data_IF_634676077964
#
_entry.id   IF_634676077964
#
_cell.length_a   1.000
_cell.length_b   1.000
_cell.length_c   1.000
_cell.angle_alpha   90.00
_cell.angle_beta   90.00
_cell.angle_gamma   90.00
#
_symmetry.space_group_name_H-M   'P 1'
#
loop_
_entity.id
_entity.type
_entity.pdbx_description
1 polymer ?
#
# COMPACT_ATOMS: atom_id res chain seq x y z
N UNK A 1 -51.10 34.02 49.73
CA UNK A 1 -50.32 33.35 50.29
C UNK A 1 -50.08 31.81 49.09
N UNK A 2 -50.97 31.70 48.02
CA UNK A 2 -51.41 30.06 47.46
C UNK A 2 -50.71 30.53 46.38
N UNK A 3 -50.18 31.54 45.77
CA UNK A 3 -49.77 32.31 44.56
C UNK A 3 -48.26 31.81 44.68
N UNK A 4 -47.70 32.84 45.65
CA UNK A 4 -46.52 32.67 45.73
C UNK A 4 -46.10 31.62 46.06
N UNK A 5 -46.35 30.55 46.37
CA UNK A 5 -46.00 28.99 46.70
C UNK A 5 -45.85 28.44 45.31
N UNK A 6 -46.86 28.73 44.72
CA UNK A 6 -46.62 28.03 42.93
C UNK A 6 -45.57 28.45 42.15
N UNK A 7 -45.31 30.06 42.79
CA UNK A 7 -44.17 30.80 42.04
C UNK A 7 -42.71 29.94 42.80
N UNK A 8 -42.91 29.36 43.95
CA UNK A 8 -41.80 28.75 44.14
C UNK A 8 -41.56 27.65 43.60
N UNK A 9 -42.35 26.54 43.65
CA UNK A 9 -42.46 25.44 42.93
C UNK A 9 -42.09 25.39 41.42
N UNK A 10 -41.75 26.75 40.95
CA UNK A 10 -42.25 26.49 39.58
C UNK A 10 -40.25 27.34 39.32
N UNK A 11 -39.92 28.27 40.47
CA UNK A 11 -38.83 27.82 40.52
C UNK A 11 -37.66 27.34 40.59
N UNK A 12 -38.02 26.52 41.69
CA UNK A 12 -37.36 24.98 42.49
C UNK A 12 -37.58 24.38 41.07
N UNK A 13 -38.47 24.01 39.94
CA UNK A 13 -38.36 23.35 38.97
C UNK A 13 -37.02 23.69 37.87
N UNK A 14 -37.61 25.00 37.65
CA UNK A 14 -36.79 25.92 36.89
C UNK A 14 -35.31 25.64 37.41
N UNK A 15 -34.93 25.67 38.68
CA UNK A 15 -33.47 25.31 39.32
C UNK A 15 -33.29 23.70 39.10
N UNK A 16 -33.84 22.98 39.00
CA UNK A 16 -33.64 21.52 39.16
C UNK A 16 -33.57 21.08 37.83
N UNK A 17 -34.01 21.59 36.88
CA UNK A 17 -33.50 21.68 35.15
C UNK A 17 -32.46 21.95 34.74
N UNK A 18 -31.88 23.69 35.15
CA UNK A 18 -31.27 23.97 35.21
C UNK A 18 -29.31 23.54 35.87
N UNK A 19 -29.87 23.09 37.00
CA UNK A 19 -28.91 21.68 37.50
C UNK A 19 -28.54 20.48 36.93
N UNK A 20 -29.74 19.63 36.05
CA UNK A 20 -29.85 19.17 35.38
C UNK A 20 -28.89 19.14 34.19
N UNK A 21 -29.28 20.33 33.21
CA UNK A 21 -28.36 20.80 31.98
C UNK A 21 -27.18 21.27 32.14
N UNK A 22 -26.99 21.60 33.36
CA UNK A 22 -25.68 21.94 33.97
C UNK A 22 -24.65 20.52 33.81
N UNK A 23 -24.94 19.61 34.39
CA UNK A 23 -24.28 18.36 34.66
C UNK A 23 -23.60 17.93 33.21
N UNK A 24 -25.01 17.60 32.52
CA UNK A 24 -24.88 17.30 31.28
C UNK A 24 -24.12 18.12 30.43
N UNK A 25 -24.16 19.43 30.22
CA UNK A 25 -22.73 19.94 29.99
C UNK A 25 -21.18 19.80 30.04
N UNK A 26 -21.63 19.52 31.31
CA UNK A 26 -20.36 19.31 32.16
C UNK A 26 -19.88 18.13 31.94
N UNK A 27 -20.68 16.62 31.89
CA UNK A 27 -20.22 15.66 31.04
C UNK A 27 -20.33 15.79 29.19
N UNK A 28 -20.23 16.60 28.83
CA UNK A 28 -20.31 16.61 27.33
C UNK A 28 -18.94 17.08 26.88
N UNK A 29 -18.33 18.15 28.00
CA UNK A 29 -17.14 18.77 28.29
C UNK A 29 -16.51 18.38 28.31
N UNK A 30 -16.16 16.89 29.58
CA UNK A 30 -15.15 16.06 29.93
C UNK A 30 -14.75 15.58 28.14
N UNK A 31 -15.98 14.75 27.88
CA UNK A 31 -15.93 13.69 26.86
C UNK A 31 -15.40 14.67 25.30
N UNK A 32 -15.49 15.78 25.08
CA UNK A 32 -14.80 16.83 23.84
C UNK A 32 -13.25 16.79 24.39
N UNK A 33 -12.77 17.24 25.79
CA UNK A 33 -11.63 17.47 26.28
C UNK A 33 -10.97 16.07 25.74
N UNK A 34 -11.49 14.88 25.98
CA UNK A 34 -11.13 13.51 25.72
C UNK A 34 -10.73 13.37 24.28
N UNK A 35 -11.78 14.00 23.44
CA UNK A 35 -11.40 13.52 22.04
C UNK A 35 -10.44 14.48 21.53
N UNK A 36 -10.27 15.98 22.14
CA UNK A 36 -9.07 16.48 21.38
C UNK A 36 -7.98 16.02 22.00
N UNK A 37 -7.99 15.01 23.10
CA UNK A 37 -6.29 14.61 23.56
C UNK A 37 -6.16 13.23 22.65
N UNK A 38 -7.44 13.04 21.76
CA UNK A 38 -7.31 11.80 20.75
C UNK A 38 -6.45 12.53 19.26
N UNK A 39 -7.37 13.52 18.96
CA UNK A 39 -7.22 14.19 17.73
C UNK A 39 -5.91 14.80 17.92
N UNK A 40 -5.09 15.50 19.20
CA UNK A 40 -3.73 16.01 18.98
C UNK A 40 -2.80 14.58 18.93
N UNK A 41 -2.94 13.53 19.43
CA UNK A 41 -1.83 12.43 18.75
C UNK A 41 -2.32 12.13 17.60
N UNK A 42 -3.51 11.61 17.48
CA UNK A 42 -3.33 11.68 15.58
C UNK A 42 -2.55 12.83 15.07
N UNK A 43 -2.73 13.94 15.18
CA UNK A 43 -2.28 14.85 14.66
C UNK A 43 -0.49 14.44 14.59
N UNK A 44 -0.31 14.50 15.68
CA UNK A 44 1.54 14.44 16.05
C UNK A 44 1.71 13.10 15.08
N UNK A 45 0.79 11.96 15.22
CA UNK A 45 1.46 10.80 14.67
C UNK A 45 1.58 10.89 12.57
N UNK A 46 0.38 11.86 12.62
CA UNK A 46 0.42 12.09 10.98
C UNK A 46 2.02 13.12 10.61
N UNK A 47 2.09 13.71 11.53
CA UNK A 47 3.73 14.79 10.97
C UNK A 47 4.54 13.69 10.68
N UNK A 48 4.92 13.01 12.24
CA UNK A 48 5.92 12.46 12.11
C UNK A 48 5.90 11.12 11.15
N UNK A 49 5.20 10.54 10.37
CA UNK A 49 4.59 9.44 9.38
C UNK A 49 5.48 10.56 8.46
N UNK A 50 4.30 11.83 7.54
CA UNK A 50 5.39 12.48 6.90
C UNK A 50 6.50 13.13 6.16
N UNK A 51 7.55 13.17 7.81
CA UNK A 51 8.29 13.13 8.04
C UNK A 51 9.49 12.39 7.70
N UNK A 52 9.15 11.02 8.28
CA UNK A 52 9.35 9.64 7.55
C UNK A 52 9.78 9.44 6.45
N UNK A 53 8.73 9.76 5.53
CA UNK A 53 8.30 9.62 4.52
C UNK A 53 9.09 10.87 3.11
N UNK A 54 9.35 11.98 4.16
CA UNK A 54 10.38 13.16 3.45
C UNK A 54 11.35 12.38 3.46
N UNK A 55 12.26 11.91 4.25
CA UNK A 55 13.36 11.34 4.52
C UNK A 55 13.76 10.31 3.80
N UNK A 56 12.41 9.28 3.92
CA UNK A 56 12.97 8.37 2.75
C UNK A 56 12.64 8.53 1.17
N UNK A 57 12.16 9.30 0.90
CA UNK A 57 12.03 10.00 -0.26
C UNK A 57 13.94 11.24 -0.56
N UNK A 58 14.16 11.27 0.55
CA UNK A 58 15.24 12.01 0.13
C UNK A 58 16.12 10.77 -0.10
N UNK A 59 16.41 10.30 0.54
CA UNK A 59 17.54 8.51 0.29
C UNK A 59 17.08 7.82 -0.87
N UNK A 60 15.67 7.59 -1.74
CA UNK A 60 15.61 7.55 -3.02
C UNK A 60 16.15 8.44 -3.92
N UNK A 61 16.10 9.21 -3.73
CA UNK A 61 16.93 10.19 -4.67
C UNK A 61 18.21 9.93 -4.61
N UNK A 62 18.88 9.80 -3.24
CA UNK A 62 20.76 10.09 -2.81
C UNK A 62 20.94 8.51 -3.70
N UNK A 63 19.76 7.24 -3.81
CA UNK A 63 20.57 6.27 -4.01
C UNK A 63 20.41 6.16 -5.24
N UNK A 64 19.45 6.40 -6.18
CA UNK A 64 19.07 6.90 -7.37
C UNK A 64 20.30 7.52 -8.53
N UNK A 65 20.84 8.74 -7.86
CA UNK A 65 21.77 9.35 -8.58
C UNK A 65 23.18 8.67 -8.09
N UNK A 66 23.70 7.54 -7.05
CA UNK A 66 24.37 7.16 -6.59
C UNK A 66 24.38 5.89 -7.68
N UNK A 67 23.27 5.22 -8.15
CA UNK A 67 23.30 3.90 -9.17
C UNK A 67 23.45 4.85 -10.79
N UNK A 68 22.83 6.24 -10.93
CA UNK A 68 23.35 6.96 -12.33
C UNK A 68 24.70 7.00 -12.25
N UNK A 69 25.49 7.58 -11.40
CA UNK A 69 26.99 8.00 -11.47
C UNK A 69 27.32 6.42 -11.47
N UNK A 70 27.12 4.92 -10.73
CA UNK A 70 27.92 4.26 -10.82
C UNK A 70 27.80 3.63 -12.33
N UNK A 71 26.64 3.54 -12.83
CA UNK A 71 26.35 3.12 -14.18
C UNK A 71 27.21 3.93 -15.20
N UNK A 72 27.06 5.06 -15.34
CA UNK A 72 27.81 5.79 -15.70
C UNK A 72 29.84 5.87 -15.77
N UNK A 73 29.91 5.31 -14.28
CA UNK A 73 31.27 4.76 -14.72
C UNK A 73 31.80 3.53 -15.08
N UNK A 74 30.99 2.36 -14.72
CA UNK A 74 30.81 0.93 -15.83
C UNK A 74 31.07 1.44 -17.15
N UNK A 75 29.71 1.92 -17.96
CA UNK A 75 29.48 1.98 -19.14
C UNK A 75 30.96 2.92 -19.64
N UNK A 76 31.48 3.53 -18.73
CA UNK A 76 32.80 4.29 -19.27
C UNK A 76 34.19 3.76 -19.43
N UNK A 77 34.11 2.44 -18.14
CA UNK A 77 35.07 1.25 -18.08
C UNK A 77 34.90 0.56 -19.21
N UNK A 78 33.76 0.04 -19.75
CA UNK A 78 33.66 -0.74 -20.53
C UNK A 78 33.13 -0.07 -22.18
N UNK A 79 33.55 0.55 -22.21
CA UNK A 79 34.08 1.30 -22.97
C UNK A 79 35.34 1.37 -23.50
N UNK A 80 36.24 0.52 -24.41
CA UNK A 80 36.97 -0.17 -24.67
C UNK A 80 37.37 1.08 -26.42
N UNK A 81 38.49 1.13 -25.96
CA UNK A 81 39.13 2.25 -27.11
C UNK A 81 39.73 0.88 -27.53
N UNK A 82 38.66 -0.13 -28.83
CA UNK A 82 39.41 -0.74 -29.31
C UNK A 82 38.66 -1.90 -30.49
N UNK A 83 37.49 -1.16 -31.04
CA UNK A 83 37.18 -1.55 -32.58
C UNK A 83 36.25 -0.54 -33.19
N UNK A 84 36.66 0.23 -34.59
CA UNK A 84 36.39 0.76 -35.07
C UNK A 84 35.33 0.67 -36.02
N UNK A 85 34.73 -0.67 -35.87
CA UNK A 85 34.14 -1.46 -37.13
C UNK A 85 32.48 -1.88 -36.76
N UNK A 86 32.17 -1.24 -35.73
CA UNK A 86 30.91 -2.02 -35.10
C UNK A 86 29.82 -0.29 -34.89
N UNK A 87 29.58 0.43 -35.66
CA UNK A 87 28.55 1.72 -36.14
C UNK A 87 26.99 0.87 -35.83
N UNK A 88 26.56 0.70 -34.67
CA UNK A 88 25.19 0.58 -33.69
C UNK A 88 24.10 1.84 -34.42
N UNK A 89 23.42 1.31 -35.12
CA UNK A 89 22.06 2.57 -35.63
C UNK A 89 21.69 3.20 -33.75
N UNK A 90 22.10 3.61 -33.06
CA UNK A 90 20.97 3.63 -31.70
C UNK A 90 21.74 4.92 -31.15
N UNK A 91 22.43 5.49 -31.83
CA UNK A 91 22.93 6.99 -31.61
C UNK A 91 22.94 8.26 -32.47
N UNK A 92 21.34 8.47 -32.39
CA UNK A 92 21.10 9.99 -32.94
C UNK A 92 19.72 10.42 -32.36
N UNK A 93 19.93 10.95 -30.77
CA UNK A 93 18.97 11.44 -30.03
C UNK A 93 20.00 13.17 -29.53
N UNK A 94 21.11 13.33 -29.88
CA UNK A 94 22.21 14.13 -29.18
C UNK A 94 22.89 15.23 -30.48
N UNK A 95 22.38 16.33 -31.27
CA UNK A 95 23.00 16.95 -31.71
C UNK A 95 22.53 18.51 -31.18
N UNK A 96 23.18 19.80 -30.68
CA UNK A 96 22.23 20.42 -30.41
C UNK A 96 22.18 21.97 -31.34
N UNK A 97 21.16 22.51 -30.99
CA UNK A 97 20.72 23.68 -31.55
C UNK A 97 19.73 23.76 -32.64
N UNK A 98 18.54 24.08 -32.59
CA UNK A 98 17.49 25.14 -32.99
C UNK A 98 16.54 25.40 -32.35
N UNK A 99 15.89 26.37 -31.95
CA UNK A 99 15.46 27.29 -31.57
C UNK A 99 13.72 27.14 -32.32
N UNK A 100 13.16 26.36 -31.86
CA UNK A 100 10.94 26.94 -31.77
C UNK A 100 10.53 26.14 -31.24
N UNK A 101 9.46 27.10 -30.65
CA UNK A 101 8.57 26.65 -29.18
C UNK A 101 7.14 26.18 -30.45
N UNK A 102 6.98 24.81 -30.46
CA UNK A 102 5.79 23.79 -31.02
C UNK A 102 5.55 23.32 -29.09
N UNK A 103 4.01 23.64 -28.92
CA UNK A 103 3.19 23.08 -28.09
C UNK A 103 2.54 21.54 -28.24
N UNK A 104 3.08 21.00 -27.34
CA UNK A 104 2.63 19.13 -27.67
C UNK A 104 2.87 18.90 -26.47
N UNK A 105 1.37 18.61 -25.91
CA UNK A 105 0.79 17.82 -24.73
C UNK A 105 2.19 17.24 -24.28
N UNK A 106 1.87 17.31 -22.76
CA UNK A 106 2.54 16.18 -21.85
C UNK A 106 1.47 15.01 -21.24
N UNK A 107 1.29 14.36 -21.66
CA UNK A 107 1.00 13.11 -22.03
C UNK A 107 1.90 11.91 -21.21
N UNK A 108 2.05 11.99 -20.18
CA UNK A 108 2.36 10.80 -19.28
C UNK A 108 2.81 9.00 -19.30
N UNK A 109 4.56 9.20 -19.72
CA UNK A 109 5.05 8.31 -19.60
C UNK A 109 5.59 7.70 -18.16
N UNK A 110 4.72 7.17 -17.29
CA UNK A 110 5.26 6.12 -16.48
C UNK A 110 5.28 4.91 -16.73
N UNK A 111 3.85 4.41 -18.02
CA UNK A 111 3.67 3.48 -18.84
C UNK A 111 4.44 2.21 -18.67
N UNK A 112 5.79 2.38 -19.85
CA UNK A 112 6.35 1.47 -20.28
C UNK A 112 8.25 1.00 -19.50
N UNK A 113 7.94 1.77 -18.49
CA UNK A 113 8.94 1.00 -17.29
C UNK A 113 8.42 0.08 -16.74
N UNK A 114 6.92 0.56 -16.18
CA UNK A 114 5.96 -0.50 -15.39
C UNK A 114 5.61 -2.24 -16.46
N UNK A 115 5.57 -1.83 -17.88
CA UNK A 115 5.51 -2.91 -19.08
C UNK A 115 6.60 -3.69 -18.16
N UNK A 116 7.57 -3.56 -19.11
CA UNK A 116 8.98 -3.97 -18.96
C UNK A 116 8.90 -5.10 -17.48
N UNK A 117 8.79 -4.49 -16.14
CA UNK A 117 8.74 -4.91 -15.12
C UNK A 117 8.08 -6.24 -15.00
N UNK A 118 6.27 -5.75 -15.55
CA UNK A 118 5.52 -6.70 -15.08
C UNK A 118 5.56 -7.78 -16.32
N UNK A 119 6.05 -8.11 -17.44
CA UNK A 119 6.94 -8.95 -18.37
C UNK A 119 7.85 -9.63 -17.98
N UNK A 120 8.31 -8.92 -17.31
CA UNK A 120 9.28 -9.52 -16.54
C UNK A 120 9.19 -10.81 -15.04
N UNK A 121 8.16 -9.97 -14.86
CA UNK A 121 7.61 -10.75 -13.19
C UNK A 121 6.76 -11.85 -14.10
N UNK A 122 6.24 -11.15 -15.40
CA UNK A 122 5.56 -12.61 -15.33
C UNK A 122 6.35 -13.42 -16.87
N UNK A 123 7.11 -13.56 -17.09
CA UNK A 123 8.42 -14.56 -17.11
C UNK A 123 9.05 -15.40 -16.14
N UNK A 124 9.09 -14.54 -15.07
CA UNK A 124 9.43 -15.26 -13.89
C UNK A 124 8.15 -15.94 -13.77
N UNK A 125 7.23 -15.32 -13.25
CA UNK A 125 5.98 -16.55 -13.07
C UNK A 125 5.61 -17.75 -13.64
N UNK A 126 5.78 -17.49 -15.10
CA UNK A 126 5.83 -18.45 -16.01
C UNK A 126 6.22 -20.02 -14.77
N UNK A 127 7.64 -19.43 -15.14
CA UNK A 127 9.08 -20.35 -14.77
C UNK A 127 9.07 -20.93 -12.96
N UNK A 128 8.38 -19.70 -12.39
CA UNK A 128 7.97 -20.21 -10.65
C UNK A 128 6.82 -21.04 -11.00
N UNK A 129 5.92 -20.91 -11.49
CA UNK A 129 4.25 -21.68 -11.65
C UNK A 129 4.72 -23.49 -12.08
N UNK A 130 5.50 -23.33 -13.19
CA UNK A 130 5.81 -24.40 -13.54
C UNK A 130 6.78 -25.51 -13.01
N UNK A 131 7.55 -24.88 -11.84
CA UNK A 131 8.79 -25.16 -11.22
C UNK A 131 7.84 -25.72 -9.73
N UNK A 132 7.08 -24.65 -9.59
CA UNK A 132 6.34 -25.21 -8.34
C UNK A 132 5.39 -26.67 -8.16
N UNK A 133 5.08 -26.67 -9.31
CA UNK A 133 4.43 -27.75 -9.64
C UNK A 133 4.84 -29.16 -10.54
N UNK A 134 6.01 -28.56 -10.12
CA UNK A 134 7.07 -29.99 -10.95
C UNK A 134 8.01 -30.16 -9.79
N UNK A 135 7.98 -29.69 -8.83
CA UNK A 135 9.32 -29.33 -8.15
C UNK A 135 8.96 -30.61 -6.88
N UNK A 136 9.87 -30.70 -5.79
CA UNK A 136 9.63 -31.32 -5.08
C UNK A 136 9.12 -31.32 -3.39
N UNK A 137 8.71 -31.66 -2.44
CA UNK A 137 7.70 -30.49 -1.73
C UNK A 137 8.60 -29.81 -0.34
N UNK A 138 9.71 -29.89 -0.73
CA UNK A 138 10.46 -29.00 -0.38
C UNK A 138 10.74 -27.83 -0.40
N UNK A 139 11.22 -28.17 -1.76
CA UNK A 139 11.44 -26.62 -2.82
C UNK A 139 10.12 -26.25 -3.13
N UNK A 140 9.45 -26.78 -3.42
CA UNK A 140 7.78 -25.67 -3.26
C UNK A 140 7.67 -25.19 -1.93
N UNK A 141 7.55 -25.19 -1.03
CA UNK A 141 7.73 -24.03 -0.05
C UNK A 141 8.17 -23.64 0.34
N UNK A 142 9.27 -23.06 -0.18
CA UNK A 142 10.24 -21.89 -0.77
C UNK A 142 9.89 -21.14 -2.06
N UNK A 143 9.03 -21.98 -2.57
CA UNK A 143 8.75 -21.09 -4.07
C UNK A 143 7.07 -20.60 -3.84
N UNK A 144 6.53 -21.19 -2.75
CA UNK A 144 5.47 -20.55 -2.08
C UNK A 144 5.28 -18.56 -2.14
N UNK A 145 6.56 -18.51 -1.34
CA UNK A 145 6.94 -16.84 -0.97
C UNK A 145 7.04 -16.15 -2.35
N UNK A 146 7.48 -16.72 -3.38
CA UNK A 146 8.12 -15.85 -5.00
C UNK A 146 6.46 -16.51 -5.61
N UNK A 147 5.82 -17.02 -5.61
CA UNK A 147 4.86 -17.19 -6.12
C UNK A 147 3.75 -15.60 -5.54
N UNK A 148 3.38 -15.73 -4.07
CA UNK A 148 2.95 -14.93 -2.94
C UNK A 148 3.55 -13.51 -3.30
N UNK A 149 4.79 -13.03 -3.93
CA UNK A 149 5.06 -11.88 -4.43
C UNK A 149 4.60 -11.61 -5.74
N UNK A 150 5.22 -12.42 -6.53
CA UNK A 150 4.42 -11.74 -8.28
C UNK A 150 3.15 -12.24 -8.30
N UNK A 151 2.35 -12.73 -7.70
CA UNK A 151 0.88 -12.60 -7.46
C UNK A 151 -0.16 -11.97 -6.88
N UNK A 152 0.98 -11.48 -5.88
CA UNK A 152 0.27 -10.36 -4.96
C UNK A 152 -0.61 -10.86 -4.08
N UNK A 153 -0.37 -12.35 -3.94
CA UNK A 153 -1.35 -13.11 -3.05
C UNK A 153 -1.36 -11.81 -1.42
N UNK A 154 -2.88 -12.26 -0.70
CA UNK A 154 -3.14 -11.79 0.57
C UNK A 154 -2.61 -12.92 1.54
N UNK A 155 -2.01 -12.80 3.06
CA UNK A 155 -2.01 -13.44 3.64
C UNK A 155 -2.18 -14.79 3.77
N UNK A 156 -4.01 -15.16 3.71
CA UNK A 156 -4.86 -15.75 3.98
C UNK A 156 -4.79 -16.64 2.50
N UNK A 157 -4.57 -16.15 1.60
CA UNK A 157 -4.25 -17.24 0.02
C UNK A 157 -2.99 -17.64 0.36
N UNK A 158 -1.97 -17.11 0.85
CA UNK A 158 -0.11 -17.98 1.09
C UNK A 158 -0.55 -18.62 2.03
N UNK A 159 -1.29 -18.42 3.15
CA UNK A 159 -1.41 -19.89 3.97
C UNK A 159 -2.27 -20.80 3.76
N UNK A 160 -3.59 -20.68 3.05
CA UNK A 160 -4.05 -21.89 2.49
C UNK A 160 -3.14 -22.60 1.04
N UNK A 161 -1.96 -22.08 0.69
CA UNK A 161 -1.46 -22.98 -0.12
C UNK A 161 -0.34 -23.71 0.52
N UNK A 162 0.20 -22.89 1.65
CA UNK A 162 1.19 -23.52 2.82
C UNK A 162 0.51 -24.69 3.21
N UNK A 163 -1.05 -24.69 3.84
CA UNK A 163 -1.17 -25.65 4.69
C UNK A 163 -1.71 -26.97 3.37
N UNK A 164 -2.12 -26.20 2.63
CA UNK A 164 -2.55 -27.81 1.45
C UNK A 164 -1.47 -28.31 1.10
N UNK A 165 -0.34 -28.13 1.07
CA UNK A 165 0.91 -28.52 0.64
C UNK A 165 1.25 -29.22 1.95
N UNK A 166 1.25 -28.88 3.16
CA UNK A 166 1.65 -29.40 4.43
C UNK A 166 0.71 -30.22 4.37
N UNK A 167 -0.53 -30.36 4.44
CA UNK A 167 -1.48 -31.41 4.36
C UNK A 167 -1.03 -32.77 3.27
N UNK A 168 -0.63 -32.28 2.08
CA UNK A 168 -0.06 -33.53 1.10
C UNK A 168 0.63 -34.01 2.05
N UNK A 169 1.75 -33.35 3.04
CA UNK A 169 2.93 -34.06 3.56
C UNK A 169 2.53 -34.70 4.29
N UNK A 170 0.90 -34.38 5.35
CA UNK A 170 0.85 -35.41 6.38
C UNK A 170 -0.19 -36.31 5.65
N UNK A 171 0.39 -37.67 5.93
CA UNK A 171 -0.54 -39.08 5.74
C UNK A 171 -1.70 -39.18 6.15
N UNK A 172 -1.72 -38.22 7.30
CA UNK A 172 -3.15 -38.23 8.19
C UNK A 172 -3.71 -36.67 8.35
N UNK A 173 -4.37 -36.27 7.73
CA UNK A 173 -5.42 -35.43 7.61
C UNK A 173 -6.11 -34.86 7.22
N UNK A 174 -7.41 -33.75 7.70
CA UNK A 174 -8.36 -33.38 6.88
C UNK A 174 -7.94 -32.18 6.07
N UNK A 175 -8.68 -32.22 4.34
CA UNK A 175 -7.91 -31.06 3.64
C UNK A 175 -8.52 -29.53 3.94
N UNK A 176 -7.72 -28.91 3.85
CA UNK A 176 -7.89 -27.40 3.95
C UNK A 176 -9.43 -26.89 3.39
N UNK A 177 -10.24 -26.40 4.34
CA UNK A 177 -11.49 -25.73 3.26
C UNK A 177 -11.50 -24.79 2.84
N UNK A 178 -11.83 -24.41 1.54
CA UNK A 178 -11.93 -23.38 0.91
C UNK A 178 -12.65 -22.70 2.01
N UNK A 179 -12.10 -20.93 1.91
CA UNK A 179 -13.49 -20.05 2.31
C UNK A 179 -14.37 -19.93 1.30
N UNK A 180 -15.66 -20.54 1.61
CA UNK A 180 -17.05 -20.51 0.64
C UNK A 180 -17.02 -19.05 0.85
N UNK A 181 -17.08 -18.45 -0.81
CA UNK A 181 -17.93 -17.82 -1.19
C UNK A 181 -18.88 -17.40 -1.11
N UNK A 182 -19.55 -16.98 0.65
CA UNK A 182 -20.73 -17.02 0.62
C UNK A 182 -21.44 -15.61 0.02
N UNK A 183 -21.29 -14.90 -1.38
CA UNK A 183 -21.85 -13.52 -1.88
C UNK A 183 -22.03 -14.41 -3.19
N UNK A 184 -23.48 -15.21 -3.09
CA UNK A 184 -24.12 -15.10 -4.69
C UNK A 184 -24.93 -15.92 -4.26
N UNK A 185 -26.24 -15.43 -3.02
CA UNK A 185 -27.48 -16.05 -3.51
C UNK A 185 -28.27 -14.80 -2.59
N UNK A 186 -28.98 -14.04 -2.96
CA UNK A 186 -29.94 -13.37 -2.32
C UNK A 186 -30.21 -12.10 -3.89
N UNK A 187 -30.75 -12.89 -4.80
CA UNK A 187 -32.00 -11.89 -5.98
C UNK A 187 -32.41 -12.66 -6.74
N UNK A 188 -33.48 -13.73 -6.05
CA UNK A 188 -34.83 -14.29 -6.20
C UNK A 188 -36.11 -14.02 -5.89
N UNK A 189 -36.93 -13.10 -6.29
CA UNK A 189 -38.29 -13.18 -5.79
C UNK A 189 -38.64 -12.53 -4.23
N UNK A 190 -38.94 -11.24 -4.45
CA UNK A 190 -40.53 -10.65 -4.55
C UNK A 190 -40.85 -9.76 -4.59
#
# INVERSE_FOLDING_TARGET
MELVKQDMRRLEREMTDHLNKLNTLEEENDKLKDSVLVEQRLRKNIVELEDQIMEKNKNIKTLQLRLADMKKTLQQELRTPGNPNYHSDLMDLNSPAILTPTQVSTRHFPAFVKREDEDVNFKYLKHVIFKFLTSREYEAQHLIKAISTLLKFTQDEEKLIQDTLDWKKSWFGSKPKYPASSKLRNFSNS
#
